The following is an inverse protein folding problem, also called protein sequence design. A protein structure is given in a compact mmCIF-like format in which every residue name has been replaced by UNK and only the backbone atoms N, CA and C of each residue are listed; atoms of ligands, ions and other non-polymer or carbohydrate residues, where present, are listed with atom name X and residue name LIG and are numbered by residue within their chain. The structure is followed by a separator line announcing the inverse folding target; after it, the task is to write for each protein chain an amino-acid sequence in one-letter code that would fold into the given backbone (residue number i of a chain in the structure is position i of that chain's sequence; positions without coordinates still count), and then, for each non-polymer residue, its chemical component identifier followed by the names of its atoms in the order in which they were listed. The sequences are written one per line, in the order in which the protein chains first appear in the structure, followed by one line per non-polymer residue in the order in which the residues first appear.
data_IF_974988208893
#
_entry.id   IF_974988208893
#
_cell.length_a   1.000
_cell.length_b   1.000
_cell.length_c   1.000
_cell.angle_alpha   90.00
_cell.angle_beta   90.00
_cell.angle_gamma   90.00
#
_symmetry.space_group_name_H-M   'P 1'
#
loop_
_entity.id
_entity.type
_entity.pdbx_description
1 polymer ?
#
# COMPACT_ATOMS: atom_id res chain seq x y z
N UNK A 1 0.74 -33.12 30.25
CA UNK A 1 -0.17 -31.87 30.02
C UNK A 1 -1.65 -32.51 30.00
N UNK A 2 -2.80 -31.70 30.22
CA UNK A 2 -4.21 -31.87 30.56
C UNK A 2 -4.51 -31.71 28.82
N UNK A 3 -5.36 -32.78 28.52
CA UNK A 3 -6.08 -32.70 27.33
C UNK A 3 -6.92 -31.81 26.54
N UNK A 4 -7.03 -30.96 28.33
CA UNK A 4 -7.74 -29.18 28.15
C UNK A 4 -6.74 -28.13 27.36
N UNK A 5 -5.72 -27.92 28.08
CA UNK A 5 -3.94 -27.05 27.59
C UNK A 5 -4.11 -27.41 26.17
N UNK A 6 -4.15 -29.06 25.87
CA UNK A 6 -3.81 -29.19 24.32
C UNK A 6 -4.68 -28.96 23.42
N UNK A 7 -5.93 -28.71 23.64
CA UNK A 7 -6.97 -27.97 22.77
C UNK A 7 -6.65 -26.93 22.35
N UNK A 8 -6.93 -25.80 23.94
CA UNK A 8 -6.77 -24.75 23.81
C UNK A 8 -5.57 -23.77 23.25
N UNK A 9 -3.96 -24.76 23.31
CA UNK A 9 -3.00 -25.06 22.54
C UNK A 9 -3.91 -24.57 20.54
N UNK A 10 -4.18 -25.78 20.89
CA UNK A 10 -4.69 -25.63 18.91
C UNK A 10 -5.00 -24.82 18.50
N UNK A 11 -6.69 -24.11 19.61
CA UNK A 11 -7.16 -23.09 18.93
C UNK A 11 -6.30 -21.63 19.16
N UNK A 12 -5.51 -21.43 19.59
CA UNK A 12 -4.75 -20.18 20.10
C UNK A 12 -3.71 -20.40 18.97
N UNK A 13 -3.54 -21.38 18.59
CA UNK A 13 -2.25 -21.47 17.39
C UNK A 13 -2.69 -21.51 16.14
N UNK A 14 -4.16 -21.79 15.81
CA UNK A 14 -5.38 -21.49 14.72
C UNK A 14 -5.69 -19.89 14.52
N UNK A 15 -5.93 -19.49 15.95
CA UNK A 15 -5.68 -17.69 16.08
C UNK A 15 -4.84 -16.98 15.26
N UNK A 16 -3.46 -17.09 15.96
CA UNK A 16 -2.11 -16.56 15.40
C UNK A 16 -1.48 -17.00 14.21
N UNK A 17 -1.88 -18.06 13.95
CA UNK A 17 -1.62 -18.01 12.12
C UNK A 17 -2.65 -17.61 11.40
N UNK A 18 -3.74 -17.26 11.64
CA UNK A 18 -4.78 -16.40 10.95
C UNK A 18 -4.51 -15.05 10.77
N UNK A 19 -3.95 -14.29 12.22
CA UNK A 19 -3.30 -12.87 11.77
C UNK A 19 -2.49 -13.03 11.91
N UNK A 20 -1.45 -13.56 11.73
CA UNK A 20 -0.25 -13.74 10.96
C UNK A 20 -0.27 -13.62 9.43
N UNK A 21 -0.59 -14.72 8.50
CA UNK A 21 -1.18 -14.76 7.42
C UNK A 21 -1.48 -13.41 6.73
N UNK A 22 -2.22 -12.95 7.38
CA UNK A 22 -3.28 -11.32 7.20
C UNK A 22 -2.30 -10.21 7.41
N UNK A 23 -1.14 -10.16 8.04
CA UNK A 23 0.07 -9.07 8.53
C UNK A 23 0.86 -9.04 7.15
N UNK A 24 1.19 -10.61 6.77
CA UNK A 24 1.67 -10.46 5.30
C UNK A 24 1.08 -10.43 4.05
N UNK A 25 -0.35 -9.99 3.72
CA UNK A 25 -0.79 -9.94 2.85
C UNK A 25 -0.87 -8.17 2.91
N UNK A 26 -0.85 -7.68 3.85
CA UNK A 26 -1.00 -6.24 4.41
C UNK A 26 0.32 -5.89 3.66
N UNK A 27 1.45 -6.11 3.45
CA UNK A 27 2.80 -5.35 3.25
C UNK A 27 2.73 -5.75 1.90
N UNK A 28 2.61 -6.14 1.20
CA UNK A 28 2.73 -6.60 -0.11
C UNK A 28 2.22 -5.98 -1.07
N UNK A 29 0.94 -5.53 -1.09
CA UNK A 29 0.24 -4.47 -1.44
C UNK A 29 0.75 -3.01 -1.30
N UNK A 30 1.04 -2.71 0.15
CA UNK A 30 1.45 -1.25 0.44
C UNK A 30 2.74 -0.96 -0.24
N UNK A 31 3.79 -1.70 -1.05
CA UNK A 31 4.71 -1.29 -0.92
C UNK A 31 4.82 -0.57 -2.96
N UNK A 32 3.85 -1.14 -3.35
CA UNK A 32 3.73 -0.58 -4.70
C UNK A 32 2.80 1.06 -4.78
N UNK A 33 1.80 0.59 -3.44
CA UNK A 33 1.05 2.04 -3.50
C UNK A 33 1.91 3.66 -3.09
N UNK A 34 2.43 3.14 -2.25
CA UNK A 34 3.65 4.21 -1.75
C UNK A 34 4.76 4.18 -2.88
N UNK A 35 5.34 3.98 -3.58
CA UNK A 35 5.59 4.00 -4.70
C UNK A 35 5.42 4.90 -6.05
N UNK A 36 3.67 4.52 -6.09
CA UNK A 36 2.83 5.27 -7.10
C UNK A 36 2.75 6.80 -6.70
N UNK A 37 2.38 6.74 -5.41
CA UNK A 37 1.84 7.96 -4.16
C UNK A 37 3.42 8.46 -4.86
N UNK A 38 4.42 8.51 -4.07
CA UNK A 38 5.74 9.13 -4.09
C UNK A 38 6.07 9.67 -5.49
N UNK A 39 5.86 8.89 -6.63
CA UNK A 39 6.44 9.19 -8.37
C UNK A 39 4.99 9.90 -8.66
N UNK A 40 3.61 9.67 -7.96
CA UNK A 40 2.89 11.27 -8.40
C UNK A 40 3.13 12.66 -7.57
N UNK A 41 3.80 12.06 -6.46
CA UNK A 41 3.91 13.57 -5.63
C UNK A 41 5.65 14.05 -6.11
N UNK A 42 6.37 13.68 -6.76
CA UNK A 42 7.17 13.89 -7.71
C UNK A 42 7.31 14.72 -8.53
N UNK A 43 6.11 14.90 -9.39
CA UNK A 43 5.96 14.96 -11.17
C UNK A 43 5.44 16.79 -9.92
N UNK A 44 4.77 16.83 -9.46
CA UNK A 44 4.97 18.24 -9.10
C UNK A 44 6.15 19.16 -8.53
N UNK A 45 7.35 18.28 -7.86
CA UNK A 45 8.25 18.78 -8.10
C UNK A 45 8.77 19.50 -9.31
N UNK A 46 8.95 17.97 -10.00
CA UNK A 46 9.58 17.79 -11.40
C UNK A 46 8.90 19.17 -12.59
N UNK A 47 7.46 19.27 -11.99
CA UNK A 47 7.01 20.95 -12.68
C UNK A 47 7.31 21.73 -12.88
N UNK A 48 7.99 22.10 -11.46
CA UNK A 48 8.48 23.81 -10.99
C UNK A 48 9.95 23.74 -11.27
N UNK A 49 10.43 22.33 -11.34
CA UNK A 49 11.82 22.60 -11.66
C UNK A 49 12.09 22.61 -12.78
N UNK A 50 11.35 22.27 -13.74
CA UNK A 50 11.55 22.57 -15.47
C UNK A 50 11.51 24.08 -15.58
N UNK A 51 10.15 24.55 -14.70
CA UNK A 51 9.45 25.68 -14.97
C UNK A 51 11.33 26.89 -14.44
N UNK A 52 11.67 26.39 -13.16
CA UNK A 52 12.33 27.02 -13.04
C UNK A 52 13.58 27.04 -14.27
N UNK A 53 14.52 26.08 -14.45
CA UNK A 53 15.50 25.79 -15.34
C UNK A 53 14.82 26.13 -16.72
N UNK A 54 13.57 26.41 -17.57
CA UNK A 54 13.12 27.41 -18.65
C UNK A 54 13.80 28.87 -17.98
N UNK A 55 13.27 29.21 -17.20
CA UNK A 55 13.80 30.45 -16.70
C UNK A 55 14.88 30.78 -17.01
N UNK A 56 16.15 30.09 -16.20
CA UNK A 56 17.14 30.16 -16.09
C UNK A 56 17.53 29.72 -17.53
N UNK A 57 17.50 29.43 -18.52
CA UNK A 57 17.55 29.06 -19.24
C UNK A 57 17.51 30.47 -20.79
N UNK A 58 16.68 31.02 -20.08
CA UNK A 58 15.97 32.59 -20.89
C UNK A 58 17.32 33.87 -20.69
N UNK A 59 18.13 33.21 -19.44
CA UNK A 59 18.81 34.43 -19.34
C UNK A 59 20.37 34.36 -19.74
N UNK A 60 20.64 33.14 -19.76
CA UNK A 60 21.72 32.58 -19.91
C UNK A 60 22.44 32.91 -21.58
N UNK A 61 23.29 33.51 -21.61
CA UNK A 61 24.34 34.12 -22.71
C UNK A 61 25.24 33.43 -23.21
N UNK A 62 26.06 32.78 -21.80
CA UNK A 62 27.34 31.80 -22.34
C UNK A 62 26.72 30.31 -22.92
N UNK A 63 27.66 30.18 -23.86
CA UNK A 63 26.98 28.63 -25.07
C UNK A 63 27.11 27.60 -24.17
N UNK A 64 28.52 27.32 -23.17
CA UNK A 64 28.96 26.09 -22.58
C UNK A 64 27.85 26.09 -21.27
N UNK A 65 27.57 27.06 -20.68
CA UNK A 65 26.55 27.01 -19.74
C UNK A 65 25.42 26.59 -19.99
N UNK A 66 24.92 27.50 -21.28
CA UNK A 66 23.72 27.07 -21.55
C UNK A 66 23.19 25.45 -21.81
N UNK A 67 24.64 25.10 -22.66
CA UNK A 67 24.56 23.43 -22.92
C UNK A 67 24.03 22.43 -21.51
N UNK A 68 24.67 22.99 -20.54
CA UNK A 68 24.57 22.59 -19.39
C UNK A 68 23.44 22.02 -18.44
N UNK A 69 22.41 24.17 -18.94
CA UNK A 69 20.83 24.00 -18.20
C UNK A 69 20.56 23.32 -19.49
N UNK A 70 20.34 23.06 -20.38
CA UNK A 70 19.64 22.20 -21.51
C UNK A 70 19.68 20.71 -21.09
N UNK A 71 20.61 20.02 -20.84
CA UNK A 71 20.58 19.11 -20.67
C UNK A 71 20.02 18.60 -18.84
N UNK A 72 20.17 19.52 -18.29
CA UNK A 72 19.39 19.50 -16.85
C UNK A 72 17.95 19.23 -16.78
N UNK A 73 17.57 20.43 -17.72
CA UNK A 73 15.96 20.29 -18.45
C UNK A 73 15.66 19.38 -19.09
N UNK A 74 16.32 18.46 -20.12
CA UNK A 74 15.90 17.05 -20.63
C UNK A 74 16.25 16.07 -19.64
N UNK A 75 16.54 16.00 -18.75
CA UNK A 75 17.14 15.69 -17.67
C UNK A 75 15.57 15.01 -16.92
N UNK A 76 14.82 16.52 -16.64
CA UNK A 76 14.45 16.95 -15.80
C UNK A 76 12.71 16.35 -16.49
N UNK A 77 12.50 16.61 -17.72
CA UNK A 77 11.61 16.01 -19.00
C UNK A 77 11.24 14.79 -18.98
N UNK A 78 12.62 14.30 -19.40
CA UNK A 78 13.02 12.72 -19.34
C UNK A 78 12.09 12.30 -17.93
N UNK A 79 12.61 12.08 -16.86
CA UNK A 79 11.84 11.73 -15.73
C UNK A 79 10.24 11.95 -15.58
N UNK A 80 9.87 12.82 -15.67
CA UNK A 80 8.93 13.36 -15.70
C UNK A 80 8.00 12.43 -16.52
N UNK A 81 8.08 12.45 -17.86
CA UNK A 81 7.85 11.22 -19.14
C UNK A 81 7.45 10.03 -18.82
N UNK A 82 8.81 9.79 -18.65
CA UNK A 82 8.78 8.31 -18.03
C UNK A 82 8.10 7.96 -16.57
N UNK A 83 8.21 8.51 -15.56
CA UNK A 83 7.51 8.33 -13.81
C UNK A 83 5.64 8.48 -14.47
N UNK A 84 4.99 9.60 -15.33
CA UNK A 84 3.96 9.79 -15.90
C UNK A 84 3.66 8.45 -16.74
N UNK A 85 3.52 8.00 -17.82
CA UNK A 85 3.56 6.83 -18.23
C UNK A 85 3.76 5.70 -17.16
N UNK A 86 4.47 5.56 -16.57
CA UNK A 86 4.17 4.66 -15.48
C UNK A 86 3.16 4.15 -14.59
N UNK A 87 3.10 5.63 -14.07
CA UNK A 87 1.56 5.88 -13.42
C UNK A 87 0.26 5.59 -13.97
N UNK A 88 0.37 5.63 -15.16
CA UNK A 88 -1.00 5.59 -16.11
C UNK A 88 -0.87 4.14 -16.64
N UNK A 89 -0.26 3.68 -17.45
CA UNK A 89 -0.01 2.68 -17.74
C UNK A 89 0.54 1.37 -16.61
N UNK A 90 0.97 1.52 -15.61
CA UNK A 90 1.83 0.72 -15.32
C UNK A 90 3.42 0.42 -15.13
N UNK A 91 4.20 -0.19 -14.79
CA UNK A 91 5.62 -0.15 -14.81
C UNK A 91 6.78 0.27 -13.61
N UNK A 92 7.53 -0.35 -14.39
CA UNK A 92 9.42 0.38 -13.54
C UNK A 92 9.21 1.65 -13.36
N UNK A 93 9.30 2.14 -12.08
CA UNK A 93 9.84 3.56 -11.82
C UNK A 93 11.42 3.23 -11.22
N UNK A 94 12.91 4.49 -11.08
CA UNK A 94 13.49 4.68 -10.68
C UNK A 94 13.26 4.29 -8.64
N UNK A 95 12.01 4.64 -8.64
CA UNK A 95 11.64 4.53 -7.00
C UNK A 95 11.04 2.99 -6.77
N UNK A 96 10.48 2.11 -7.40
CA UNK A 96 10.20 0.74 -8.10
C UNK A 96 8.93 0.15 -8.89
N UNK A 97 8.33 -0.66 -8.55
CA UNK A 97 7.33 -0.97 -9.30
C UNK A 97 6.00 -0.08 -8.82
N UNK A 98 5.06 0.66 -10.07
CA UNK A 98 3.97 1.30 -10.21
C UNK A 98 3.09 -0.39 -10.75
N UNK A 99 2.22 -0.22 -9.85
CA UNK A 99 0.91 -1.13 -10.24
C UNK A 99 -0.07 -0.21 -10.95
N UNK A 100 -0.81 -1.06 -11.41
CA UNK A 100 -2.33 -0.49 -12.14
C UNK A 100 -3.01 0.23 -11.17
N UNK A 101 -3.73 1.49 -11.48
CA UNK A 101 -4.58 1.85 -10.60
C UNK A 101 -6.12 2.20 -10.71
N UNK A 102 -6.60 1.47 -9.91
CA UNK A 102 -8.18 0.93 -10.51
C UNK A 102 -8.90 2.04 -10.06
N UNK A 103 -8.68 3.24 -9.21
CA UNK A 103 -10.24 3.88 -8.58
C UNK A 103 -10.37 5.01 -9.86
N UNK A 104 -11.57 4.90 -10.13
CA UNK A 104 -12.11 5.98 -11.45
C UNK A 104 -11.53 7.79 -11.53
N UNK A 105 -11.32 7.69 -9.86
CA UNK A 105 -10.94 9.20 -9.20
C UNK A 105 -9.28 9.32 -9.44
N UNK A 106 -8.62 8.37 -9.38
CA UNK A 106 -7.03 8.00 -9.54
C UNK A 106 -6.59 8.08 -11.15
N UNK A 107 -7.68 7.77 -12.20
CA UNK A 107 -7.24 6.99 -13.15
C UNK A 107 -7.99 8.58 -14.30
N UNK A 108 -8.92 9.29 -13.90
CA UNK A 108 -9.17 10.39 -14.46
C UNK A 108 -8.33 11.77 -14.11
N UNK A 109 -7.69 11.88 -12.93
CA UNK A 109 -6.26 12.73 -12.32
C UNK A 109 -5.02 12.16 -13.32
N UNK A 110 -5.12 10.99 -13.57
CA UNK A 110 -4.08 10.59 -14.36
C UNK A 110 -4.23 11.02 -15.62
N UNK A 111 -5.41 11.46 -16.53
CA UNK A 111 -5.43 11.69 -17.62
C UNK A 111 -5.58 12.74 -18.05
N UNK A 112 -5.91 13.73 -16.91
CA UNK A 112 -6.05 15.36 -17.28
C UNK A 112 -4.59 15.89 -17.30
N UNK A 113 -3.89 15.14 -15.55
CA UNK A 113 -2.26 15.34 -15.97
C UNK A 113 -1.22 14.95 -17.45
N UNK A 114 -1.41 13.74 -18.13
CA UNK A 114 -1.30 14.00 -19.18
C UNK A 114 -1.12 14.42 -20.39
N UNK A 115 -2.89 14.89 -20.43
CA UNK A 115 -3.32 16.14 -21.31
C UNK A 115 -2.67 17.92 -21.18
N UNK A 116 -2.24 17.93 -19.45
CA UNK A 116 -1.41 19.37 -19.72
C UNK A 116 -0.27 18.98 -19.75
N UNK A 117 0.29 17.52 -18.92
CA UNK A 117 1.95 17.44 -19.46
C UNK A 117 2.17 17.47 -21.47
N UNK A 118 1.19 17.10 -22.06
CA UNK A 118 1.08 17.12 -23.56
C UNK A 118 1.64 18.44 -24.42
N UNK A 119 1.05 19.36 -23.58
CA UNK A 119 0.97 20.92 -23.92
C UNK A 119 2.38 21.04 -23.51
N UNK A 120 1.98 21.57 -22.50
CA UNK A 120 3.57 21.30 -21.63
C UNK A 120 4.64 20.85 -22.39
N UNK A 121 5.16 19.72 -23.06
CA UNK A 121 6.09 18.88 -23.74
C UNK A 121 6.32 20.01 -24.77
N UNK A 122 5.00 19.52 -25.57
CA UNK A 122 5.39 20.35 -26.49
C UNK A 122 5.70 22.09 -26.85
N UNK A 123 5.73 23.05 -25.66
CA UNK A 123 6.11 24.31 -25.73
C UNK A 123 7.56 24.23 -25.50
N UNK A 124 7.80 23.08 -24.67
CA UNK A 124 9.23 22.74 -23.95
C UNK A 124 10.15 22.71 -25.24
N UNK A 125 9.68 22.26 -26.46
CA UNK A 125 10.51 21.88 -27.50
C UNK A 125 11.66 22.91 -27.98
N UNK A 126 11.34 24.34 -27.72
CA UNK A 126 12.33 25.23 -27.92
C UNK A 126 13.28 25.47 -27.27
N UNK A 127 13.97 25.06 -25.91
CA UNK A 127 14.64 24.86 -25.24
C UNK A 127 15.59 23.69 -25.51
N UNK A 128 15.23 22.40 -25.74
CA UNK A 128 16.20 21.76 -26.58
C UNK A 128 16.75 21.62 -28.09
N UNK A 129 16.42 22.61 -28.37
CA UNK A 129 17.22 23.46 -29.66
C UNK A 129 18.16 24.16 -29.52
N UNK A 130 18.47 24.70 -28.43
CA UNK A 130 19.58 25.16 -27.95
C UNK A 130 19.56 26.34 -28.60
N UNK A 131 18.44 26.95 -28.92
CA UNK A 131 18.57 28.14 -29.21
C UNK A 131 18.94 29.53 -28.32
N UNK A 132 19.46 30.38 -28.29
CA UNK A 132 19.89 31.52 -27.90
C UNK A 132 18.57 32.12 -26.90
N UNK A 133 18.89 33.20 -25.88
CA UNK A 133 18.04 33.82 -25.50
C UNK A 133 16.98 35.48 -26.72
N UNK A 134 15.67 34.45 -26.79
CA UNK A 134 15.05 35.66 -27.66
C UNK A 134 13.85 35.65 -27.28
N UNK A 135 12.87 36.86 -28.37
CA UNK A 135 11.55 37.48 -27.95
C UNK A 135 10.75 35.82 -27.71
N UNK A 136 10.72 34.87 -28.68
CA UNK A 136 9.89 34.02 -28.89
C UNK A 136 10.56 32.83 -27.73
N UNK A 137 11.57 32.64 -27.10
CA UNK A 137 11.95 32.27 -25.57
C UNK A 137 10.65 32.73 -24.20
N UNK A 138 11.18 34.00 -24.58
CA UNK A 138 10.51 35.18 -23.32
C UNK A 138 8.86 34.68 -23.84
N UNK A 139 8.14 34.56 -24.77
CA UNK A 139 7.01 34.28 -24.88
C UNK A 139 6.70 32.95 -24.78
N UNK A 140 7.06 32.03 -24.96
CA UNK A 140 7.08 30.52 -24.67
C UNK A 140 7.21 30.14 -23.28
N UNK A 141 7.85 31.07 -22.53
CA UNK A 141 7.88 30.97 -20.81
C UNK A 141 6.76 31.41 -20.21
N UNK A 142 6.31 33.06 -20.84
CA UNK A 142 5.10 33.22 -20.45
C UNK A 142 3.94 32.45 -20.78
N UNK A 143 4.20 31.83 -21.70
CA UNK A 143 2.97 30.88 -21.82
C UNK A 143 2.75 29.50 -20.80
N UNK A 144 4.26 28.82 -20.67
CA UNK A 144 4.66 27.81 -20.00
C UNK A 144 4.28 28.19 -18.03
N UNK A 145 4.43 29.31 -17.95
CA UNK A 145 4.28 29.62 -16.44
C UNK A 145 3.21 29.12 -15.83
N UNK A 146 1.98 29.76 -16.07
CA UNK A 146 0.40 29.05 -16.02
C UNK A 146 0.30 28.06 -16.29
N UNK A 147 0.60 27.34 -17.04
CA UNK A 147 0.97 25.51 -17.22
C UNK A 147 1.47 24.88 -16.60
N UNK A 148 2.57 25.17 -15.95
CA UNK A 148 3.18 24.43 -14.59
C UNK A 148 2.59 24.73 -13.69
N UNK A 149 1.56 25.47 -12.96
CA UNK A 149 0.70 25.76 -11.73
C UNK A 149 -0.62 24.71 -11.70
N UNK A 150 -0.64 24.43 -13.12
CA UNK A 150 -1.99 23.57 -13.19
C UNK A 150 -1.46 22.47 -13.56
N UNK A 151 -0.33 21.62 -14.19
CA UNK A 151 0.28 20.67 -13.82
C UNK A 151 0.94 20.13 -12.51
N UNK A 152 1.15 21.27 -11.32
CA UNK A 152 1.43 21.09 -10.30
C UNK A 152 0.06 20.86 -9.12
N UNK A 153 -1.26 21.43 -9.51
CA UNK A 153 -2.32 21.38 -9.26
C UNK A 153 -2.90 19.61 -9.54
N UNK A 154 -2.82 19.50 -10.90
CA UNK A 154 -3.24 18.18 -11.28
C UNK A 154 -2.21 17.49 -10.89
N UNK A 155 -1.33 17.31 -10.38
CA UNK A 155 -0.24 16.58 -10.00
C UNK A 155 -0.55 16.10 -8.35
N UNK A 156 -0.87 17.50 -7.76
CA UNK A 156 -1.34 16.68 -6.58
C UNK A 156 -2.34 16.42 -6.48
N UNK A 157 -3.51 16.54 -6.91
CA UNK A 157 -5.20 16.00 -7.36
C UNK A 157 -4.71 14.24 -7.84
N UNK A 158 -3.26 14.17 -8.83
CA UNK A 158 -3.65 12.76 -8.28
C UNK A 158 -2.70 11.58 -7.25
N UNK A 159 -2.25 12.61 -6.85
CA UNK A 159 -1.19 12.37 -5.08
C UNK A 159 -2.04 11.76 -4.53
N UNK A 160 -3.47 13.41 -4.13
CA UNK A 160 -4.28 12.77 -3.09
C UNK A 160 -5.29 11.69 -3.38
N UNK A 161 -5.50 11.66 -4.72
CA UNK A 161 -6.69 10.60 -5.16
C UNK A 161 -6.01 8.97 -5.51
N UNK A 162 -4.70 8.72 -5.20
CA UNK A 162 -4.09 7.80 -5.18
C UNK A 162 -3.80 7.45 -3.47
N UNK A 163 -3.40 8.05 -2.71
CA UNK A 163 -3.65 7.88 -1.25
C UNK A 163 -4.98 7.67 -0.82
N UNK A 164 -5.74 8.52 -0.79
CA UNK A 164 -7.34 7.95 -0.83
C UNK A 164 -7.91 6.34 -1.21
N UNK A 165 -7.23 6.24 -2.25
CA UNK A 165 -7.57 4.61 -2.80
C UNK A 165 -7.19 3.82 -1.99
N UNK A 166 -5.46 4.01 -2.00
CA UNK A 166 -4.32 2.91 -0.93
C UNK A 166 -5.30 3.18 1.02
N UNK A 167 -5.84 4.10 1.50
CA UNK A 167 -6.42 4.20 2.47
C UNK A 167 -7.63 3.38 2.20
N UNK A 168 -8.58 3.19 1.70
CA UNK A 168 -9.71 3.18 1.37
C UNK A 168 -9.61 1.57 1.29
N UNK A 169 -8.75 0.67 0.54
CA UNK A 169 -8.29 -0.52 0.19
C UNK A 169 -7.79 -1.01 1.92
N UNK A 170 -6.87 -0.44 2.47
CA UNK A 170 -6.38 -0.36 3.86
C UNK A 170 -7.79 -0.86 4.64
N UNK A 171 -8.61 0.27 4.69
CA UNK A 171 -10.02 0.21 5.39
C UNK A 171 -10.76 -0.98 4.89
N UNK A 172 -11.20 -1.92 3.85
CA UNK A 172 -11.64 -2.20 3.28
C UNK A 172 -11.01 -3.38 4.06
N UNK A 173 -9.56 -4.11 3.77
CA UNK A 173 -9.32 -5.25 4.26
C UNK A 173 -8.87 -5.70 6.28
N UNK A 174 -8.99 -3.87 6.68
CA UNK A 174 -8.91 -4.05 7.83
C UNK A 174 -10.85 -4.86 8.27
N UNK A 175 -11.50 -4.11 7.92
CA UNK A 175 -12.80 -4.65 8.23
C UNK A 175 -13.40 -6.04 7.89
N UNK A 176 -12.94 -6.34 7.14
CA UNK A 176 -13.42 -7.57 7.02
C UNK A 176 -12.31 -9.09 7.82
N UNK A 177 -11.45 -8.22 8.12
CA UNK A 177 -10.73 -8.96 9.48
C UNK A 177 -11.10 -8.54 10.68
N UNK A 178 -11.39 -7.95 10.44
CA UNK A 178 -12.12 -7.59 11.82
C UNK A 178 -13.29 -8.59 12.03
N UNK A 179 -14.13 -8.78 11.21
CA UNK A 179 -15.10 -9.34 11.26
C UNK A 179 -14.77 -11.23 10.72
N UNK A 180 -14.09 -11.61 10.41
CA UNK A 180 -13.02 -12.63 10.10
C UNK A 180 -12.82 -13.03 11.49
N UNK A 181 -11.72 -12.65 12.38
CA UNK A 181 -11.56 -12.24 14.02
C UNK A 181 -12.93 -12.95 14.71
N UNK A 182 -13.90 -12.23 14.40
CA UNK A 182 -14.79 -12.13 15.56
C UNK A 182 -15.86 -13.14 15.00
N UNK A 183 -15.73 -13.91 14.02
CA UNK A 183 -16.03 -15.37 13.41
C UNK A 183 -15.16 -16.49 14.03
N UNK A 184 -13.84 -16.41 13.95
CA UNK A 184 -13.50 -17.29 14.61
C UNK A 184 -13.10 -17.43 16.03
N UNK A 185 -12.86 -15.89 16.95
CA UNK A 185 -13.05 -16.33 18.44
C UNK A 185 -15.15 -16.91 18.76
N UNK A 186 -16.11 -16.76 18.10
CA UNK A 186 -17.05 -17.07 17.68
C UNK A 186 -17.23 -18.63 17.81
N UNK A 187 -16.64 -19.24 16.67
CA UNK A 187 -16.59 -20.64 16.35
C UNK A 187 -15.48 -21.19 17.83
N UNK A 188 -14.54 -20.69 18.09
CA UNK A 188 -13.72 -21.22 19.62
C UNK A 188 -14.75 -21.15 20.95
N UNK A 189 -15.32 -20.36 21.07
CA UNK A 189 -16.31 -20.42 21.82
C UNK A 189 -17.74 -21.17 21.34
N UNK A 190 -18.45 -21.92 20.61
CA UNK A 190 -18.76 -22.72 20.18
C UNK A 190 -18.20 -24.11 20.64
N UNK A 191 -17.27 -24.07 19.90
CA UNK A 191 -16.07 -25.77 19.74
C UNK A 191 -15.92 -26.00 21.20
N UNK A 192 -15.67 -25.06 22.45
CA UNK A 192 -15.37 -24.71 23.71
C UNK A 192 -16.96 -25.58 24.73
N UNK A 193 -17.79 -24.82 24.01
CA UNK A 193 -19.51 -25.26 24.82
C UNK A 193 -19.76 -26.53 23.88
N UNK A 194 -19.71 -27.19 22.90
CA UNK A 194 -19.67 -28.30 22.27
C UNK A 194 -18.91 -29.78 22.75
N UNK A 195 -17.68 -29.18 22.31
CA UNK A 195 -16.69 -30.25 22.71
C UNK A 195 -16.20 -30.32 24.28
N UNK A 196 -15.84 -29.37 24.77
CA UNK A 196 -15.19 -29.32 26.31
C UNK A 196 -15.67 -29.91 27.22
N UNK A 197 -16.88 -28.58 27.33
CA UNK A 197 -17.70 -28.71 28.30
C UNK A 197 -18.44 -30.45 28.57
N UNK A 198 -19.16 -30.84 27.37
CA UNK A 198 -19.43 -32.47 27.46
C UNK A 198 -18.56 -33.40 27.85
N UNK A 199 -17.20 -33.16 26.95
CA UNK A 199 -16.53 -34.45 27.25
C UNK A 199 -15.56 -33.88 28.82
N UNK A 200 -15.69 -32.86 29.84
CA UNK A 200 -15.67 -32.85 31.01
C UNK A 200 -16.38 -33.99 32.19
N UNK A 201 -17.71 -33.13 31.72
CA UNK A 201 -18.65 -33.68 32.11
C UNK A 201 -18.54 -35.42 32.16
N UNK A 202 -18.34 -36.52 30.98
CA UNK A 202 -18.49 -37.44 31.53
C UNK A 202 -16.86 -37.98 31.66
N UNK A 203 -15.85 -37.28 31.53
CA UNK A 203 -14.49 -37.87 32.42
C UNK A 203 -14.92 -37.31 33.86
N UNK A 204 -15.37 -36.55 34.18
CA UNK A 204 -15.46 -36.40 35.44
C UNK A 204 -16.54 -37.81 36.17
N UNK A 205 -17.47 -38.11 35.22
CA UNK A 205 -18.86 -39.20 36.07
C UNK A 205 -18.00 -40.50 35.49
N UNK A 206 -17.24 -40.77 34.83
CA UNK A 206 -15.84 -42.08 34.73
C UNK A 206 -15.23 -42.56 36.14
N UNK A 207 -14.59 -40.84 36.62
CA UNK A 207 -13.76 -40.51 37.66
C UNK A 207 -14.38 -40.81 38.80
N UNK A 208 -15.73 -40.61 38.85
CA UNK A 208 -16.58 -40.88 40.47
C UNK A 208 -16.89 -41.85 40.28
N UNK A 209 -17.23 -42.99 39.27
CA UNK A 209 -17.66 -44.40 38.97
C UNK A 209 -16.53 -45.10 39.23
N UNK A 210 -15.29 -44.68 39.29
CA UNK A 210 -14.15 -45.48 39.11
C UNK A 210 -13.69 -45.32 40.65
N UNK A 211 -13.75 -44.58 41.16
CA UNK A 211 -13.72 -44.53 42.79
C UNK A 211 -14.32 -44.73 43.58
N UNK A 212 -15.78 -45.21 43.44
CA UNK A 212 -16.86 -45.73 43.51
C UNK A 212 -15.94 -47.24 43.71
N UNK A 213 -16.07 -47.49 42.53
CA UNK A 213 -16.27 -48.94 42.38
C UNK A 213 -14.44 -49.74 43.07
N UNK A 214 -13.50 -48.75 43.02
CA UNK A 214 -11.96 -48.97 44.21
C UNK A 214 -12.78 -48.86 45.18
N UNK A 215 -13.25 -48.39 45.77
CA UNK A 215 -14.12 -48.32 47.21
C UNK A 215 -14.54 -49.38 47.70
N UNK A 216 -15.48 -49.71 46.57
CA UNK A 216 -16.25 -50.98 46.75
C UNK A 216 -15.34 -52.25 46.49
N UNK A 217 -14.18 -52.69 46.33
CA UNK A 217 -13.51 -53.60 45.65
C UNK A 217 -12.61 -53.68 47.54
N UNK A 218 -12.34 -52.38 47.49
CA UNK A 218 -11.35 -52.33 49.13
C UNK A 218 -12.24 -53.03 50.37
N UNK A 219 -13.38 -52.07 49.88
CA UNK A 219 -14.47 -52.71 51.27
C UNK A 219 -15.19 -54.05 51.37
N UNK A 220 -14.73 -54.81 50.28
CA UNK A 220 -15.20 -56.34 49.70
C UNK A 220 -13.94 -57.54 50.32
N UNK A 221 -13.20 -56.56 50.17
CA UNK A 221 -11.67 -57.45 50.76
C UNK A 221 -11.33 -57.91 52.11
N UNK A 222 -11.80 -59.09 53.04
CA UNK A 222 -11.86 -59.32 54.40
C UNK A 222 -10.26 -58.67 55.14
N UNK A 223 -10.11 -58.31 56.36
CA UNK A 223 -9.05 -57.62 56.24
C UNK A 223 -7.67 -59.43 56.60
N UNK A 224 -7.03 -58.76 56.00
CA UNK A 224 -5.87 -60.08 56.43
C UNK A 224 -5.80 -60.56 57.92
N UNK A 225 -5.98 -61.67 58.19
CA UNK A 225 -5.90 -61.90 59.65
C UNK A 225 -4.26 -62.20 59.63
N UNK A 226 -3.62 -61.25 60.22
CA UNK A 226 -2.10 -61.46 60.58
C UNK A 226 -2.08 -62.85 61.83
#
# INVERSE_FOLDING_TARGET
MRLQNKMIIVYLSFMLISVINFGIFLTNDQSAEATAINVAGRQRMLSQKMMKEALILSGIVNETERTKAIENFVKSRNLFSRSLSSLINSGKTDLGQVREVHSEESRKAGKELEALWYVFDSLSAVFRKGQPPSQKIQDTINKMMPLSMEILASAHKLTVALNKDSLDKARRIWFFQLIGNIMIIALIVVAFLFINVPMFRRIEEIKVSADKYGKDLIDTVPPKKI
#
